data_IF_969547441857
#
_entry.id   IF_969547441857
#
_cell.length_a   1.000
_cell.length_b   1.000
_cell.length_c   1.000
_cell.angle_alpha   90.00
_cell.angle_beta   90.00
_cell.angle_gamma   90.00
#
_symmetry.space_group_name_H-M   'P 1'
#
loop_
_entity.id
_entity.type
_entity.pdbx_description
1 polymer ?
#
# COMPACT_ATOMS: atom_id res chain seq x y z
N UNK A 1 4.40 -28.73 0.08
CA UNK A 1 3.57 -28.74 -1.17
C UNK A 1 2.92 -27.43 -1.33
N UNK A 2 3.05 -26.60 -2.23
CA UNK A 2 2.83 -25.43 -2.38
C UNK A 2 1.22 -25.59 -3.01
N UNK A 3 0.63 -24.67 -2.42
CA UNK A 3 -0.96 -24.66 -2.96
C UNK A 3 -1.46 -23.38 -3.04
N UNK A 4 -2.57 -23.11 -3.80
CA UNK A 4 -3.61 -22.21 -4.31
C UNK A 4 -4.97 -22.35 -2.99
N UNK A 5 -5.08 -21.76 -1.90
CA UNK A 5 -6.11 -21.63 -1.62
C UNK A 5 -7.16 -20.74 -1.62
N UNK A 6 -7.06 -19.59 -2.22
CA UNK A 6 -7.84 -18.88 -3.26
C UNK A 6 -7.72 -17.91 -4.20
N UNK A 7 -8.77 -18.02 -4.87
CA UNK A 7 -8.44 -16.91 -6.43
C UNK A 7 -9.34 -15.83 -6.24
N UNK A 8 -9.40 -14.65 -6.35
CA UNK A 8 -10.38 -13.31 -6.63
C UNK A 8 -9.73 -12.55 -7.99
N UNK A 9 -10.81 -11.41 -8.06
CA UNK A 9 -10.24 -10.28 -8.81
C UNK A 9 -10.12 -9.03 -7.71
N UNK A 10 -9.15 -7.95 -8.09
CA UNK A 10 -8.78 -7.23 -6.91
C UNK A 10 -8.20 -6.26 -7.57
N UNK A 11 -7.26 -5.22 -7.02
CA UNK A 11 -6.99 -3.94 -7.17
C UNK A 11 -4.90 -4.32 -6.58
N UNK A 12 -4.55 -3.81 -7.53
CA UNK A 12 -3.02 -3.41 -6.91
C UNK A 12 -2.41 -2.39 -7.42
N UNK A 13 -2.09 -1.44 -6.67
CA UNK A 13 -1.88 0.11 -6.98
C UNK A 13 -2.86 0.81 -8.06
N UNK A 14 -4.49 0.18 -7.72
CA UNK A 14 -5.53 0.62 -9.00
C UNK A 14 -5.85 0.10 -9.82
N UNK A 15 -4.50 -0.96 -10.17
CA UNK A 15 -4.75 -1.58 -11.29
C UNK A 15 -5.76 -2.45 -10.98
N UNK A 16 -5.97 -3.20 -11.89
CA UNK A 16 -7.39 -4.46 -11.69
C UNK A 16 -6.19 -5.71 -11.97
N UNK A 17 -6.74 -6.87 -11.39
CA UNK A 17 -5.70 -7.81 -11.34
C UNK A 17 -6.26 -9.35 -10.31
N UNK A 18 -5.97 -10.42 -11.40
CA UNK A 18 -6.46 -11.50 -10.25
C UNK A 18 -5.33 -12.03 -9.70
N UNK A 19 -5.91 -11.93 -8.12
CA UNK A 19 -5.15 -12.37 -7.61
C UNK A 19 -5.30 -13.75 -6.78
N UNK A 20 -4.07 -14.54 -6.53
CA UNK A 20 -4.01 -15.67 -5.62
C UNK A 20 -3.54 -15.91 -4.74
N UNK A 21 -4.06 -16.23 -3.99
CA UNK A 21 -3.21 -16.58 -2.12
C UNK A 21 -2.68 -17.69 -2.16
N UNK A 22 -1.64 -17.90 -2.51
CA UNK A 22 -0.36 -19.43 -2.19
C UNK A 22 -0.18 -19.78 -0.43
N UNK A 23 0.13 -21.06 -0.44
CA UNK A 23 -0.20 -21.40 1.15
C UNK A 23 1.20 -22.54 0.91
N UNK A 24 2.34 -22.01 1.79
CA UNK A 24 3.77 -23.36 1.81
C UNK A 24 3.54 -23.83 2.92
N UNK A 25 2.37 -24.82 3.45
CA UNK A 25 2.54 -25.74 4.71
C UNK A 25 3.39 -26.34 4.71
N UNK A 26 4.97 -26.45 4.43
CA UNK A 26 5.86 -27.22 4.48
C UNK A 26 6.32 -26.65 5.28
N UNK A 27 7.51 -27.54 6.06
CA UNK A 27 9.15 -26.33 6.58
C UNK A 27 9.89 -26.34 6.24
N UNK A 28 10.04 -26.32 4.43
CA UNK A 28 10.98 -26.03 3.64
C UNK A 28 10.46 -24.70 3.17
N UNK A 29 11.72 -23.84 3.19
CA UNK A 29 11.48 -23.04 2.17
C UNK A 29 11.65 -23.42 0.57
N UNK A 30 11.02 -22.20 -0.50
CA UNK A 30 11.10 -22.44 -1.68
C UNK A 30 11.70 -21.61 -2.51
N UNK A 31 12.79 -21.03 -3.30
CA UNK A 31 12.96 -19.98 -3.94
C UNK A 31 13.37 -20.80 -5.35
N UNK A 32 13.36 -19.42 -6.06
CA UNK A 32 13.40 -19.40 -7.26
C UNK A 32 12.34 -20.08 -8.12
N UNK A 33 10.83 -19.73 -7.89
CA UNK A 33 9.93 -20.44 -8.47
C UNK A 33 9.63 -19.58 -9.22
N UNK A 34 9.44 -20.37 -10.07
CA UNK A 34 8.72 -20.29 -11.89
C UNK A 34 7.34 -20.49 -11.65
N UNK A 35 6.26 -19.23 -12.33
CA UNK A 35 4.99 -19.73 -12.17
C UNK A 35 4.44 -19.42 -13.45
N UNK A 36 3.49 -20.17 -14.04
CA UNK A 36 2.68 -20.12 -15.50
C UNK A 36 1.47 -19.65 -14.84
N UNK A 37 0.60 -18.99 -15.17
CA UNK A 37 -0.88 -18.56 -15.05
C UNK A 37 -1.85 -18.96 -16.48
N UNK A 38 -3.11 -19.38 -16.21
CA UNK A 38 -4.08 -19.22 -17.39
C UNK A 38 -5.32 -18.88 -16.58
N UNK A 39 -6.20 -17.66 -17.04
CA UNK A 39 -7.03 -17.50 -16.96
C UNK A 39 -8.48 -18.11 -17.86
N UNK A 40 -9.30 -18.86 -17.69
CA UNK A 40 -10.48 -19.16 -18.44
C UNK A 40 -11.45 -18.88 -18.34
N UNK A 41 -12.86 -18.87 -18.69
CA UNK A 41 -14.28 -19.24 -18.59
C UNK A 41 -14.36 -20.91 -18.79
N UNK A 42 -14.97 -21.32 -17.42
CA UNK A 42 -15.21 -22.80 -17.43
C UNK A 42 -16.19 -23.58 -18.80
N UNK A 43 -15.46 -24.19 -19.02
CA UNK A 43 -16.12 -25.24 -20.09
C UNK A 43 -15.01 -24.22 -21.80
N UNK A 44 -14.22 -23.57 -21.37
CA UNK A 44 -13.17 -22.81 -22.56
C UNK A 44 -12.15 -23.32 -22.41
N UNK A 45 -11.82 -23.75 -23.40
CA UNK A 45 -9.91 -23.97 -23.99
C UNK A 45 -9.54 -22.49 -24.16
N UNK A 46 -10.09 -21.69 -24.66
CA UNK A 46 -9.36 -19.79 -24.86
C UNK A 46 -9.13 -19.63 -23.94
N UNK A 47 -8.09 -19.41 -23.72
CA UNK A 47 -6.87 -18.32 -22.88
C UNK A 47 -7.59 -17.26 -22.26
N UNK A 48 -8.25 -16.38 -21.95
CA UNK A 48 -8.38 -14.77 -21.20
C UNK A 48 -7.29 -13.99 -21.21
N UNK A 49 -6.35 -14.69 -20.37
CA UNK A 49 -5.75 -14.26 -19.85
C UNK A 49 -4.09 -15.14 -19.25
N UNK A 50 -3.07 -15.25 -19.67
CA UNK A 50 -1.83 -15.62 -19.56
C UNK A 50 -0.29 -15.06 -18.73
N UNK A 51 0.11 -15.46 -18.31
CA UNK A 51 1.47 -15.19 -17.89
C UNK A 51 2.26 -15.72 -17.03
N UNK A 52 3.69 -15.27 -16.89
CA UNK A 52 4.78 -16.03 -16.11
C UNK A 52 5.21 -14.98 -15.65
N UNK A 53 5.83 -15.98 -14.18
CA UNK A 53 6.57 -14.81 -12.63
C UNK A 53 7.65 -16.24 -12.88
N UNK A 54 9.10 -15.25 -12.48
CA UNK A 54 10.10 -16.51 -11.79
C UNK A 54 10.74 -15.05 -10.80
N UNK A 55 11.58 -16.28 -10.12
CA UNK A 55 12.15 -15.42 -9.11
C UNK A 55 11.96 -15.24 -7.95
N UNK A 56 10.59 -16.17 -7.73
CA UNK A 56 9.43 -15.83 -6.49
C UNK A 56 10.35 -16.68 -5.15
N UNK A 57 10.23 -16.07 -3.98
CA UNK A 57 10.61 -17.05 -2.84
C UNK A 57 9.32 -17.04 -1.76
N UNK A 58 9.15 -18.44 -1.56
CA UNK A 58 7.72 -18.88 -0.36
C UNK A 58 9.34 -19.08 0.87
N UNK A 59 8.73 -18.34 2.27
CA UNK A 59 9.17 -19.05 3.56
C UNK A 59 8.34 -20.10 3.45
N UNK A 60 8.51 -21.28 4.99
CA UNK A 60 8.11 -22.05 5.21
C UNK A 60 6.84 -21.55 6.32
N UNK A 61 5.52 -22.94 5.99
CA UNK A 61 4.76 -21.99 6.63
C UNK A 61 3.71 -20.78 6.53
N UNK A 62 3.86 -20.22 5.40
CA UNK A 62 3.39 -18.71 4.90
C UNK A 62 2.75 -18.77 3.79
N UNK A 63 1.85 -17.66 3.71
CA UNK A 63 0.97 -17.10 2.91
C UNK A 63 1.72 -16.07 1.85
N UNK A 64 1.66 -16.34 0.88
CA UNK A 64 1.65 -14.94 -0.05
C UNK A 64 0.83 -14.60 -1.22
N UNK A 65 0.60 -13.36 -1.45
CA UNK A 65 -0.20 -13.22 -2.74
C UNK A 65 0.22 -12.85 -3.74
N UNK A 66 -0.22 -13.51 -4.79
CA UNK A 66 0.45 -13.45 -6.38
C UNK A 66 -0.41 -12.89 -6.92
N UNK A 67 0.04 -11.41 -7.43
CA UNK A 67 -0.78 -10.78 -8.47
C UNK A 67 -0.69 -10.36 -9.82
N UNK A 68 -1.54 -10.90 -10.30
CA UNK A 68 -1.43 -11.11 -12.25
C UNK A 68 -2.42 -10.00 -12.70
N UNK A 69 -1.77 -9.27 -13.31
CA UNK A 69 -1.88 -8.54 -13.75
C UNK A 69 -3.13 -8.34 -15.00
N UNK A 70 -4.31 -7.82 -15.35
CA UNK A 70 -5.62 -8.26 -16.16
C UNK A 70 -5.31 -7.26 -17.46
N UNK A 71 -3.98 -6.33 -17.52
CA UNK A 71 -3.77 -5.54 -18.71
C UNK A 71 -4.65 -4.98 -19.05
N UNK A 72 -5.09 -5.01 -20.38
CA UNK A 72 -6.73 -4.56 -21.55
C UNK A 72 -7.63 -5.52 -21.64
N UNK A 73 -7.48 -6.90 -20.73
CA UNK A 73 -8.43 -7.42 -20.16
C UNK A 73 -9.29 -7.59 -19.67
N UNK A 74 -10.62 -7.16 -20.15
CA UNK A 74 -12.44 -6.82 -19.65
C UNK A 74 -12.57 -8.03 -19.34
N UNK A 75 -13.01 -8.64 -18.15
CA UNK A 75 -13.75 -9.47 -17.30
C UNK A 75 -15.44 -8.56 -16.90
N UNK A 76 -16.23 -9.79 -17.68
CA UNK A 76 -17.46 -9.94 -17.42
C UNK A 76 -17.75 -10.42 -16.25
N UNK A 77 -18.86 -10.15 -15.24
CA UNK A 77 -19.60 -10.84 -14.64
C UNK A 77 -19.51 -12.31 -14.66
N UNK A 78 -19.41 -13.21 -13.70
CA UNK A 78 -19.02 -14.59 -13.94
C UNK A 78 -18.00 -15.67 -13.24
N UNK A 79 -17.85 -16.35 -13.62
CA UNK A 79 -17.30 -17.63 -12.89
C UNK A 79 -15.91 -17.72 -14.08
N UNK A 80 -15.07 -18.07 -13.35
CA UNK A 80 -13.71 -18.41 -14.18
C UNK A 80 -12.94 -19.08 -13.18
N UNK A 81 -11.77 -20.01 -13.93
CA UNK A 81 -11.17 -21.19 -13.65
C UNK A 81 -9.48 -20.38 -13.80
N UNK A 82 -9.09 -20.20 -12.74
CA UNK A 82 -7.32 -19.81 -13.05
C UNK A 82 -6.52 -21.52 -12.84
N UNK A 83 -5.80 -21.46 -13.85
CA UNK A 83 -4.78 -23.01 -14.14
C UNK A 83 -3.86 -22.31 -13.70
N UNK A 84 -2.89 -22.32 -12.63
CA UNK A 84 -1.79 -22.05 -12.10
C UNK A 84 -0.70 -23.47 -11.54
N UNK A 85 0.48 -23.44 -12.60
CA UNK A 85 1.69 -24.15 -12.66
C UNK A 85 2.81 -23.95 -11.78
N UNK A 86 3.50 -23.96 -10.96
CA UNK A 86 4.75 -23.24 -10.49
C UNK A 86 5.93 -24.71 -10.17
N UNK A 87 7.14 -24.26 -11.17
CA UNK A 87 8.48 -24.87 -10.93
C UNK A 87 9.58 -24.42 -9.72
N UNK A 88 10.27 -25.18 -8.78
CA UNK A 88 11.26 -24.44 -8.08
C UNK A 88 12.06 -26.22 -8.15
N UNK A 89 13.12 -26.03 -8.57
CA UNK A 89 14.09 -26.89 -8.85
C UNK A 89 13.43 -28.25 -9.24
N UNK A 90 13.51 -29.39 -8.94
CA UNK A 90 12.55 -30.69 -9.16
C UNK A 90 11.32 -30.26 -8.89
N UNK A 91 10.64 -29.58 -8.50
CA UNK A 91 9.71 -29.58 -7.75
C UNK A 91 8.68 -28.92 -8.91
N UNK A 92 7.32 -29.86 -8.91
CA UNK A 92 6.24 -29.07 -9.97
C UNK A 92 4.69 -29.28 -9.05
N UNK A 93 4.26 -27.99 -9.58
CA UNK A 93 2.99 -28.25 -8.84
C UNK A 93 2.36 -27.92 -9.52
N UNK A 94 0.55 -28.14 -9.61
CA UNK A 94 -0.20 -28.02 -10.35
C UNK A 94 -1.66 -27.60 -9.56
N UNK A 95 -2.06 -26.65 -9.74
CA UNK A 95 -3.37 -26.37 -9.12
C UNK A 95 -4.52 -25.52 -10.49
N UNK A 96 -5.87 -26.05 -9.92
CA UNK A 96 -6.99 -25.32 -10.51
C UNK A 96 -7.95 -24.60 -9.96
N UNK A 97 -8.66 -23.47 -9.99
CA UNK A 97 -9.12 -22.67 -8.67
C UNK A 97 -10.23 -22.21 -9.28
N UNK A 98 -11.64 -22.66 -9.21
CA UNK A 98 -12.57 -21.79 -9.95
C UNK A 98 -12.74 -20.32 -8.63
N UNK A 99 -13.12 -19.43 -9.63
CA UNK A 99 -13.86 -17.95 -8.37
C UNK A 99 -15.18 -17.76 -9.21
N UNK A 100 -15.89 -16.49 -8.63
CA UNK A 100 -16.66 -15.86 -9.22
C UNK A 100 -16.09 -14.40 -8.88
N UNK A 101 -16.68 -14.17 -10.14
CA UNK A 101 -16.45 -12.35 -9.94
C UNK A 101 -17.71 -11.16 -10.27
N UNK A 102 -17.87 -10.49 -10.06
CA UNK A 102 -19.86 -9.90 -9.67
C UNK A 102 -19.57 -9.05 -10.61
N UNK A 103 -18.48 -8.55 -11.21
CA UNK A 103 -18.36 -7.57 -12.44
C UNK A 103 -17.99 -6.42 -12.11
N UNK A 104 -17.71 -5.83 -10.61
CA UNK A 104 -17.30 -4.73 -9.75
C UNK A 104 -15.65 -5.32 -9.11
N UNK A 105 -14.86 -4.31 -9.98
CA UNK A 105 -13.87 -3.99 -8.95
C UNK A 105 -13.95 -3.86 -7.54
N UNK A 106 -13.41 -4.00 -6.60
CA UNK A 106 -13.35 -3.61 -5.16
C UNK A 106 -12.75 -2.24 -5.14
N UNK A 107 -13.76 -1.16 -4.88
CA UNK A 107 -13.07 0.10 -4.39
C UNK A 107 -12.09 -0.23 -3.22
N UNK A 108 -10.85 0.25 -3.95
CA UNK A 108 -9.63 0.23 -2.89
C UNK A 108 -10.37 1.70 -1.97
N UNK A 109 -10.96 1.55 -0.98
CA UNK A 109 -11.05 2.52 0.49
C UNK A 109 -9.77 2.52 0.54
N UNK A 110 -9.27 3.68 0.07
CA UNK A 110 -8.15 4.26 0.64
C UNK A 110 -8.84 4.41 2.53
N UNK A 111 -7.88 3.64 3.51
CA UNK A 111 -8.05 3.69 4.38
C UNK A 111 -7.60 4.98 4.88
N UNK A 112 -8.20 6.20 5.16
CA UNK A 112 -7.97 7.22 5.45
C UNK A 112 -6.97 6.74 6.43
N UNK A 113 -5.70 7.28 6.45
CA UNK A 113 -4.58 6.67 7.98
C UNK A 113 -5.60 8.04 8.67
N UNK A 114 -5.85 6.98 9.85
CA UNK A 114 -5.79 7.65 10.67
C UNK A 114 -5.33 9.32 11.39
N UNK A 115 -5.73 10.26 10.94
CA UNK A 115 -4.91 11.28 11.29
C UNK A 115 -4.39 11.31 12.63
N UNK A 116 -2.90 11.20 12.41
CA UNK A 116 -2.08 11.07 13.68
C UNK A 116 -2.94 12.39 14.57
N UNK A 117 -2.76 12.07 15.92
CA UNK A 117 -3.66 13.29 16.55
C UNK A 117 -2.21 14.96 16.78
N UNK A 118 -0.79 14.06 15.97
CA UNK A 118 0.05 15.39 16.12
C UNK A 118 -0.32 16.53 14.79
N UNK A 119 -0.96 15.92 13.67
CA UNK A 119 -1.49 16.80 12.72
C UNK A 119 -2.60 17.42 12.65
N UNK A 120 -3.22 18.02 13.89
CA UNK A 120 -4.25 18.65 14.38
C UNK A 120 -3.22 20.27 14.59
N UNK A 121 -3.86 20.85 13.68
CA UNK A 121 -3.31 22.04 13.56
C UNK A 121 -2.48 23.07 14.66
N UNK A 122 -1.36 22.82 14.75
CA UNK A 122 -0.90 23.43 15.60
C UNK A 122 -0.12 25.45 15.05
N UNK A 123 -1.28 25.47 14.35
CA UNK A 123 -0.31 26.84 13.75
C UNK A 123 -1.23 28.23 14.46
N UNK A 124 -1.52 27.94 15.86
CA UNK A 124 -2.72 28.60 16.15
C UNK A 124 -1.96 29.98 17.18
N UNK A 125 -1.14 29.62 17.69
CA UNK A 125 -0.30 30.45 19.18
C UNK A 125 0.95 31.50 18.84
N UNK A 126 1.98 30.08 18.70
CA UNK A 126 3.24 30.32 18.77
C UNK A 126 3.69 31.58 17.75
N UNK A 127 3.41 31.77 16.59
CA UNK A 127 3.92 33.16 16.12
C UNK A 127 3.53 34.47 16.93
N UNK A 128 2.02 34.53 17.50
CA UNK A 128 1.47 35.52 18.24
C UNK A 128 2.29 36.00 19.68
N UNK A 129 2.54 34.96 20.09
CA UNK A 129 3.35 34.99 21.41
C UNK A 129 4.69 35.26 20.86
N UNK A 130 5.29 34.64 20.45
CA UNK A 130 6.89 35.38 20.08
C UNK A 130 6.87 37.17 19.39
N UNK A 131 5.77 37.19 18.68
CA UNK A 131 5.34 38.89 18.50
C UNK A 131 5.00 39.69 19.32
N UNK A 132 4.22 39.12 20.29
CA UNK A 132 4.11 39.81 21.76
C UNK A 132 5.17 40.19 22.76
N UNK A 133 6.22 39.14 22.66
CA UNK A 133 7.44 38.96 23.63
C UNK A 133 8.29 40.39 23.11
N UNK A 134 8.70 40.22 21.77
CA UNK A 134 9.43 40.87 21.08
C UNK A 134 8.85 42.50 21.33
N UNK A 135 7.65 42.79 21.12
CA UNK A 135 6.74 43.72 21.28
C UNK A 135 7.01 44.62 22.61
N UNK A 136 6.85 43.93 23.62
CA UNK A 136 6.92 44.49 25.08
C UNK A 136 8.74 44.63 25.69
N UNK A 137 9.45 43.70 25.17
CA UNK A 137 10.78 44.27 24.85
C UNK A 137 11.78 45.61 24.43
N UNK A 138 10.75 45.77 23.22
CA UNK A 138 11.13 46.74 22.67
C UNK A 138 10.92 48.18 23.12
N UNK A 139 9.28 48.52 24.00
CA UNK A 139 9.15 49.23 24.66
C UNK A 139 9.48 49.50 26.15
N UNK A 140 9.61 48.24 26.54
CA UNK A 140 10.74 48.58 27.91
C UNK A 140 12.42 49.57 27.48
N UNK A 141 13.01 49.08 26.12
CA UNK A 141 14.22 49.28 26.33
C UNK A 141 14.26 50.93 25.75
N UNK A 142 13.25 51.08 24.98
CA UNK A 142 12.65 52.65 24.81
C UNK A 142 12.05 53.33 26.47
N UNK A 143 11.60 53.16 26.58
CA UNK A 143 11.45 53.48 27.98
C UNK A 143 12.72 53.80 29.04
N UNK A 144 13.32 52.73 29.08
CA UNK A 144 14.47 53.19 29.88
C UNK A 144 15.67 53.79 28.95
N UNK A 145 15.68 53.72 27.48
CA UNK A 145 16.76 55.09 27.07
C UNK A 145 16.08 56.11 27.51
N UNK A 146 14.51 56.88 27.22
CA UNK A 146 14.25 57.83 27.32
C UNK A 146 14.71 58.00 28.93
N UNK A 147 13.91 57.54 29.67
CA UNK A 147 14.47 58.02 31.17
C UNK A 147 15.69 58.24 31.43
N UNK A 148 16.77 57.25 30.56
CA UNK A 148 18.10 57.59 31.15
C UNK A 148 18.73 59.59 30.10
N UNK A 149 18.31 59.36 29.26
CA UNK A 149 18.27 60.76 28.71
C UNK A 149 17.61 62.23 29.41
N UNK A 150 16.77 61.90 29.89
CA UNK A 150 15.80 62.35 30.96
C UNK A 150 16.68 63.04 32.05
N UNK A 151 17.03 61.63 32.57
CA UNK A 151 17.59 61.63 33.52
C UNK A 151 19.61 62.95 33.77
N UNK A 152 19.59 62.05 32.54
CA UNK A 152 21.34 62.97 32.30
C UNK A 152 21.42 64.32 31.84
N UNK A 153 20.11 64.58 31.62
CA UNK A 153 19.49 66.71 31.61
C UNK A 153 19.74 67.40 32.26
N UNK A 154 19.43 66.83 33.50
CA UNK A 154 18.59 67.27 34.71
C UNK A 154 20.35 67.60 36.10
N UNK A 155 21.51 67.17 35.65
CA UNK A 155 22.74 66.88 36.46
C UNK A 155 23.75 67.95 35.64
N UNK A 156 23.34 68.47 34.73
CA UNK A 156 24.16 69.70 34.28
C UNK A 156 23.73 71.10 34.89
#
# INVERSE_FOLDING_TARGET
>A
MLDITKASIGTNNHTPVVKARLHNPSSNQFGEIATDYILVKPGSQKPLLTGHFTGLAVAPHSFFTQSMPLNETKLAAGTYTLKWTAKSGSYTWSKQVNFRYNGQLPISVTASRPRSPSDADDHGLLPWIIAGITSALLIIVLGLWRWNVVHHRQNQ
#
